data_IF_749674184121
#
_entry.id   IF_749674184121
#
_cell.length_a   1.000
_cell.length_b   1.000
_cell.length_c   1.000
_cell.angle_alpha   90.00
_cell.angle_beta   90.00
_cell.angle_gamma   90.00
#
_symmetry.space_group_name_H-M   'P 1'
#
loop_
_entity.id
_entity.type
_entity.pdbx_description
1 polymer ?
#
# COMPACT_ATOMS: atom_id res chain seq x y z
N UNK A 1 -15.59 15.19 -0.07
CA UNK A 1 -15.51 14.09 0.54
C UNK A 1 -13.95 13.80 0.85
N UNK A 2 -14.20 13.75 2.23
CA UNK A 2 -13.10 13.86 2.85
C UNK A 2 -12.87 12.09 3.59
N UNK A 3 -12.02 11.39 3.22
CA UNK A 3 -11.44 10.47 3.93
C UNK A 3 -10.72 11.04 5.68
N UNK A 4 -11.86 10.41 6.33
CA UNK A 4 -11.41 10.77 7.59
C UNK A 4 -10.74 10.11 8.32
N UNK A 5 -8.76 10.15 8.10
CA UNK A 5 -7.89 9.05 8.75
C UNK A 5 -8.38 8.73 10.23
N UNK A 6 -8.12 7.51 10.37
CA UNK A 6 -8.40 7.25 11.70
C UNK A 6 -7.51 6.23 11.80
N UNK A 7 -6.55 7.00 12.99
CA UNK A 7 -5.13 6.29 13.36
C UNK A 7 -5.55 5.89 14.24
N UNK A 8 -4.87 4.38 14.15
CA UNK A 8 -5.74 2.96 15.21
C UNK A 8 -4.39 2.53 15.17
N UNK A 9 -4.18 2.74 16.57
CA UNK A 9 -2.69 1.61 17.15
C UNK A 9 -3.12 0.35 16.90
N UNK A 10 -3.54 -0.37 16.21
CA UNK A 10 -3.45 -1.76 15.76
C UNK A 10 -2.97 -2.57 14.54
N UNK A 11 -1.71 -2.80 14.73
CA UNK A 11 -0.84 -2.91 13.23
C UNK A 11 0.41 -3.45 13.15
N UNK A 12 1.49 -2.61 14.22
CA UNK A 12 2.23 -2.86 14.40
C UNK A 12 2.82 -4.12 14.56
N UNK A 13 3.06 -5.12 13.41
CA UNK A 13 3.49 -6.50 13.35
C UNK A 13 2.05 -7.54 13.04
N UNK A 14 1.44 -7.39 12.36
CA UNK A 14 -0.25 -8.04 12.08
C UNK A 14 0.35 -7.96 10.89
N UNK A 15 0.30 -9.03 10.12
CA UNK A 15 -0.29 -9.22 8.42
C UNK A 15 -1.51 -8.90 8.26
N UNK A 16 -1.84 -7.74 7.22
CA UNK A 16 -2.94 -7.37 7.10
C UNK A 16 -3.80 -8.46 6.78
N UNK A 17 -5.38 -8.49 7.08
CA UNK A 17 -5.73 -10.10 7.06
C UNK A 17 -6.25 -9.91 5.54
N UNK A 18 -5.39 -9.71 4.72
CA UNK A 18 -5.87 -9.46 2.97
C UNK A 18 -4.64 -9.14 2.02
N UNK A 19 -5.01 -9.23 0.92
CA UNK A 19 -3.85 -8.83 0.01
C UNK A 19 -3.32 -7.67 0.21
N UNK A 20 -1.94 -8.05 -0.11
CA UNK A 20 -1.27 -6.90 -0.04
C UNK A 20 -0.35 -6.60 -1.62
N UNK A 21 0.54 -5.37 -1.65
CA UNK A 21 0.85 -4.68 -3.18
C UNK A 21 2.04 -6.30 -3.06
N UNK A 22 2.35 -6.69 -2.23
CA UNK A 22 3.63 -7.86 -2.59
C UNK A 22 2.88 -9.24 -2.94
N UNK A 23 1.35 -8.95 -2.90
CA UNK A 23 0.62 -10.22 -3.19
C UNK A 23 0.66 -10.43 -5.22
N UNK A 24 0.40 -9.21 -5.61
CA UNK A 24 0.34 -9.03 -6.63
C UNK A 24 0.86 -9.40 -7.76
N UNK A 25 0.96 -9.29 -8.73
CA UNK A 25 2.03 -9.47 -10.11
C UNK A 25 1.67 -8.17 -10.70
N UNK A 26 2.63 -8.50 -11.57
CA UNK A 26 2.86 -7.72 -12.42
C UNK A 26 1.67 -7.39 -13.46
N UNK A 27 1.19 -6.10 -14.04
CA UNK A 27 -0.14 -5.55 -14.91
C UNK A 27 -1.11 -5.82 -14.25
N UNK A 28 -1.00 -6.05 -12.58
CA UNK A 28 -2.04 -5.94 -11.74
C UNK A 28 -2.63 -4.87 -11.14
N UNK A 29 -3.76 -4.14 -11.66
CA UNK A 29 -4.55 -3.03 -10.77
C UNK A 29 -4.81 -3.50 -9.63
N UNK A 30 -5.14 -2.19 -8.80
CA UNK A 30 -5.55 -2.38 -7.05
C UNK A 30 -6.16 -1.08 -6.99
N UNK A 31 -7.19 -1.31 -5.75
CA UNK A 31 -7.54 -0.26 -5.31
C UNK A 31 -6.34 -0.36 -3.59
N UNK A 32 -6.12 0.95 -3.08
CA UNK A 32 -5.11 0.69 -1.87
C UNK A 32 -6.63 1.24 -1.01
N UNK A 33 -6.64 0.06 -0.36
CA UNK A 33 -8.13 -0.46 1.05
C UNK A 33 -7.69 0.65 2.28
N UNK A 34 -6.28 0.55 2.65
CA UNK A 34 -5.91 1.00 4.01
C UNK A 34 -4.40 0.95 3.95
N UNK A 35 -3.54 1.55 4.63
CA UNK A 35 -1.87 1.76 4.75
C UNK A 35 -1.28 1.29 6.26
N UNK A 36 -1.21 -0.01 6.10
CA UNK A 36 -0.34 -0.94 7.74
C UNK A 36 1.13 -0.18 7.84
N UNK A 37 1.61 0.52 8.72
CA UNK A 37 2.52 1.17 8.50
C UNK A 37 3.02 1.73 9.51
N UNK A 38 4.11 1.76 9.87
CA UNK A 38 4.77 2.83 10.63
C UNK A 38 4.57 4.61 10.76
N UNK A 39 4.47 5.65 11.54
CA UNK A 39 4.39 7.24 11.21
C UNK A 39 5.20 7.42 9.94
N UNK A 40 6.72 7.32 9.69
CA UNK A 40 7.37 7.59 8.74
C UNK A 40 7.42 6.70 7.40
N UNK A 41 6.95 5.61 7.39
CA UNK A 41 6.47 5.26 5.98
C UNK A 41 5.14 5.39 5.44
N UNK A 42 4.09 5.12 6.69
CA UNK A 42 2.80 6.02 6.04
C UNK A 42 3.06 7.17 5.38
N UNK A 43 3.62 8.07 6.06
CA UNK A 43 3.76 9.88 5.31
C UNK A 43 4.42 9.35 4.14
N UNK A 44 5.16 9.38 4.34
CA UNK A 44 6.30 9.19 2.85
C UNK A 44 5.82 8.26 1.67
N UNK A 45 4.64 7.18 2.07
CA UNK A 45 3.57 6.76 0.81
C UNK A 45 2.25 7.81 0.39
N UNK A 46 1.92 8.33 1.65
CA UNK A 46 1.37 9.45 1.43
C UNK A 46 1.73 10.62 0.74
N UNK A 47 3.17 10.89 0.69
CA UNK A 47 3.84 11.83 -0.30
C UNK A 47 3.86 11.79 -1.73
N UNK A 48 3.73 10.12 -1.90
CA UNK A 48 3.75 9.62 -3.35
C UNK A 48 2.47 9.66 -3.65
N UNK A 49 1.46 9.59 -3.30
CA UNK A 49 0.23 9.91 -3.88
C UNK A 49 -0.74 8.34 -3.33
N UNK A 50 0.19 7.33 -2.45
CA UNK A 50 -0.18 6.03 -2.06
C UNK A 50 -1.37 6.21 -1.08
N UNK A 51 -2.06 6.45 -1.29
CA UNK A 51 -3.17 6.76 0.04
C UNK A 51 -4.51 5.79 -0.23
N UNK A 52 -5.68 5.63 0.53
CA UNK A 52 -6.71 4.73 0.80
C UNK A 52 -8.22 5.81 -0.86
N UNK A 53 -8.34 4.76 -1.46
CA UNK A 53 -8.89 5.22 -2.89
C UNK A 53 -7.78 5.53 -4.02
N UNK A 54 -6.64 5.03 -3.62
CA UNK A 54 -5.76 5.67 -4.94
C UNK A 54 -5.57 4.26 -5.87
N UNK A 55 -5.80 4.32 -6.73
CA UNK A 55 -6.11 3.17 -8.03
C UNK A 55 -4.04 3.06 -8.66
N UNK A 56 -3.76 1.58 -7.86
CA UNK A 56 -1.89 1.67 -7.76
C UNK A 56 -1.81 0.42 -9.20
N UNK A 57 -1.44 0.15 -9.63
CA UNK A 57 -0.42 -0.76 -11.27
C UNK A 57 0.40 -1.27 -10.59
N UNK A 58 0.77 -2.28 -10.51
CA UNK A 58 1.93 -2.80 -10.86
C UNK A 58 3.07 -3.00 -11.95
N UNK A 59 3.76 -2.41 -12.05
CA UNK A 59 4.61 -2.73 -13.16
C UNK A 59 5.71 -3.65 -13.13
N UNK A 60 6.61 -3.82 -11.91
CA UNK A 60 7.00 -4.78 -11.98
C UNK A 60 7.30 -5.35 -10.31
N UNK A 61 7.78 -6.30 -10.38
CA UNK A 61 7.68 -7.16 -9.11
C UNK A 61 9.41 -8.29 -8.92
N UNK A 62 10.16 -8.11 -8.48
CA UNK A 62 11.18 -8.84 -8.46
C UNK A 62 10.73 -10.37 -7.72
N UNK A 63 11.29 -11.41 -8.11
CA UNK A 63 11.01 -12.68 -7.27
C UNK A 63 11.68 -13.41 -6.17
N UNK A 64 12.28 -12.54 -5.43
CA UNK A 64 13.30 -12.87 -4.74
C UNK A 64 12.84 -11.65 -3.08
N UNK A 65 13.48 -10.56 -3.44
CA UNK A 65 13.36 -9.51 -2.26
C UNK A 65 13.12 -8.61 -2.94
N UNK A 66 12.92 -7.97 -4.10
CA UNK A 66 13.48 -6.57 -4.70
C UNK A 66 12.19 -5.62 -4.68
N UNK A 67 12.18 -4.22 -4.74
CA UNK A 67 10.61 -3.29 -4.18
C UNK A 67 9.76 -3.89 -5.54
N UNK A 68 8.90 -3.58 -5.09
CA UNK A 68 7.69 -3.33 -5.82
C UNK A 68 7.11 -2.22 -6.30
N UNK A 69 7.56 -2.12 -7.92
CA UNK A 69 7.76 -0.88 -8.73
C UNK A 69 6.24 -0.77 -9.00
N UNK A 70 5.34 0.32 -8.62
CA UNK A 70 3.95 0.42 -8.92
C UNK A 70 3.52 1.63 -9.33
N UNK A 71 2.42 1.70 -10.09
CA UNK A 71 2.26 4.02 -11.19
C UNK A 71 1.22 3.86 -9.93
N UNK A 72 0.88 5.32 -9.65
CA UNK A 72 -0.05 5.68 -8.70
C UNK A 72 -0.73 6.77 -9.85
#
# INVERSE_FOLDING_TARGET
MGYRWRWGKKGVGQRPGGTTLADLGPGTEAVVRGVVAGYNVARRLADMGITPGTVVRVVRRNVLMGPVEVEV
#
